data_IF_461228328581
#
_entry.id   IF_461228328581
#
_cell.length_a   1.000
_cell.length_b   1.000
_cell.length_c   1.000
_cell.angle_alpha   90.00
_cell.angle_beta   90.00
_cell.angle_gamma   90.00
#
_symmetry.space_group_name_H-M   'P 1'
#
loop_
_entity.id
_entity.type
_entity.pdbx_description
1 polymer ?
#
# COMPACT_ATOMS: atom_id res chain seq x y z
N UNK A 1 -36.33 11.66 5.68
CA UNK A 1 -34.69 12.23 5.91
C UNK A 1 -34.74 13.59 5.43
N UNK A 2 -35.04 14.34 6.61
CA UNK A 2 -34.81 15.67 6.98
C UNK A 2 -33.66 16.78 5.90
N UNK A 3 -34.42 17.94 5.25
CA UNK A 3 -33.67 18.51 4.22
C UNK A 3 -32.12 18.94 5.08
N UNK A 4 -31.89 18.97 6.18
CA UNK A 4 -30.89 19.10 7.19
C UNK A 4 -29.58 18.14 6.59
N UNK A 5 -30.37 17.15 6.75
CA UNK A 5 -28.75 15.58 6.62
C UNK A 5 -28.67 16.01 4.83
N UNK A 6 -29.34 16.35 4.09
CA UNK A 6 -28.83 16.98 2.57
C UNK A 6 -27.76 18.12 3.10
N UNK A 7 -28.05 19.42 3.14
CA UNK A 7 -26.91 20.46 3.61
C UNK A 7 -25.67 19.82 4.57
N UNK A 8 -25.81 18.66 5.20
CA UNK A 8 -24.77 18.84 6.26
C UNK A 8 -23.53 17.72 5.03
N UNK A 9 -24.49 16.78 4.67
CA UNK A 9 -23.97 15.66 3.44
C UNK A 9 -22.80 16.95 2.47
N UNK A 10 -24.05 17.92 2.06
CA UNK A 10 -22.88 18.64 1.17
C UNK A 10 -21.91 19.75 1.32
N UNK A 11 -22.10 20.08 2.56
CA UNK A 11 -21.33 20.83 3.79
C UNK A 11 -20.09 19.97 3.61
N UNK A 12 -19.67 19.08 3.87
CA UNK A 12 -18.64 17.33 4.09
C UNK A 12 -17.93 17.67 2.87
N UNK A 13 -19.11 17.46 1.92
CA UNK A 13 -18.60 17.32 0.43
C UNK A 13 -17.68 18.65 -0.05
N UNK A 14 -18.25 19.24 0.15
CA UNK A 14 -17.51 20.95 -0.37
C UNK A 14 -15.97 21.04 0.39
N UNK A 15 -16.04 20.77 1.74
CA UNK A 15 -14.86 21.07 2.75
C UNK A 15 -13.95 19.99 2.21
N UNK A 16 -14.30 18.81 1.81
CA UNK A 16 -13.07 17.81 1.49
C UNK A 16 -12.81 18.30 -0.20
N UNK A 17 -13.71 18.98 -1.41
CA UNK A 17 -13.32 19.22 -1.98
C UNK A 17 -12.04 20.52 -2.24
N UNK A 18 -12.53 21.35 -0.91
CA UNK A 18 -11.79 22.70 -0.70
C UNK A 18 -10.37 22.19 -0.31
N UNK A 19 -9.79 21.43 0.70
CA UNK A 19 -8.62 20.70 1.63
C UNK A 19 -8.20 20.35 -0.03
N UNK A 20 -8.95 19.00 -0.76
CA UNK A 20 -7.94 18.59 -1.95
C UNK A 20 -7.28 19.78 -2.97
N UNK A 21 -8.15 20.86 -2.94
CA UNK A 21 -7.72 21.83 -3.80
C UNK A 21 -6.50 22.52 -3.66
N UNK A 22 -6.51 22.79 -2.41
CA UNK A 22 -5.80 23.74 -1.54
C UNK A 22 -4.37 23.10 -1.09
N UNK A 23 -4.27 21.96 -1.42
CA UNK A 23 -3.59 20.92 -1.17
C UNK A 23 -2.58 20.54 -2.80
N UNK A 24 -3.37 21.02 -3.51
CA UNK A 24 -2.68 20.41 -4.73
C UNK A 24 -2.10 21.93 -5.17
N UNK A 25 -2.77 23.04 -4.73
CA UNK A 25 -2.13 24.30 -4.98
C UNK A 25 -0.76 24.21 -4.07
N UNK A 26 -1.03 23.80 -2.94
CA UNK A 26 0.34 24.30 -2.14
C UNK A 26 1.13 23.31 -2.18
N UNK A 27 0.94 21.69 -3.06
CA UNK A 27 1.87 21.24 -3.71
C UNK A 27 3.15 21.69 -4.72
N UNK A 28 2.16 22.19 -5.64
CA UNK A 28 2.53 22.99 -6.81
C UNK A 28 3.59 24.22 -6.60
N UNK A 29 3.15 24.68 -5.35
CA UNK A 29 3.93 25.63 -5.34
C UNK A 29 5.26 25.44 -4.82
N UNK A 30 5.18 24.69 -3.99
CA UNK A 30 6.36 24.07 -3.23
C UNK A 30 7.33 23.27 -4.18
N UNK A 31 6.75 22.35 -4.89
CA UNK A 31 7.48 22.03 -6.20
C UNK A 31 8.09 22.95 -7.09
N UNK A 32 7.28 24.23 -7.27
CA UNK A 32 8.16 25.67 -7.68
C UNK A 32 8.97 25.73 -7.54
N UNK A 33 9.29 26.17 -5.93
CA UNK A 33 9.75 26.55 -5.05
C UNK A 33 11.05 25.75 -4.74
N UNK A 34 11.29 24.67 -5.46
CA UNK A 34 12.36 23.64 -4.84
C UNK A 34 13.27 23.46 -6.22
N UNK A 35 12.50 23.63 -7.26
CA UNK A 35 12.78 23.64 -8.79
C UNK A 35 13.41 24.70 -9.33
N UNK A 36 13.01 26.01 -9.22
CA UNK A 36 13.13 26.93 -9.45
C UNK A 36 14.69 27.74 -9.64
N UNK A 37 15.87 26.81 -9.10
CA UNK A 37 17.49 27.16 -9.53
C UNK A 37 17.81 26.42 -10.49
N UNK A 38 16.90 25.46 -10.97
CA UNK A 38 17.05 24.17 -11.96
C UNK A 38 15.95 24.53 -13.23
N UNK A 39 16.26 25.63 -13.34
CA UNK A 39 15.00 26.06 -14.61
C UNK A 39 13.29 26.12 -14.47
N UNK A 40 13.03 26.28 -13.45
CA UNK A 40 11.67 26.10 -12.85
C UNK A 40 10.25 24.82 -13.60
N UNK A 41 9.64 24.87 -13.34
CA UNK A 41 8.41 24.08 -13.86
C UNK A 41 8.23 24.19 -15.26
N UNK A 42 8.89 23.43 -16.18
CA UNK A 42 9.02 23.32 -17.48
C UNK A 42 8.19 21.80 -17.87
N UNK A 43 7.75 21.40 -19.04
CA UNK A 43 7.17 20.40 -19.03
C UNK A 43 8.73 19.09 -19.12
N UNK A 44 9.74 19.19 -19.66
CA UNK A 44 10.77 18.38 -18.89
C UNK A 44 10.72 18.49 -17.62
N UNK A 45 10.69 19.38 -17.01
CA UNK A 45 10.88 18.90 -15.43
C UNK A 45 9.86 18.14 -14.90
N UNK A 46 8.48 18.68 -15.48
CA UNK A 46 7.42 18.35 -15.18
C UNK A 46 7.68 16.36 -15.62
N UNK A 47 7.73 16.06 -17.31
CA UNK A 47 8.29 14.39 -17.49
C UNK A 47 9.18 13.61 -16.43
N UNK A 48 10.02 14.84 -15.48
CA UNK A 48 10.88 14.05 -14.99
C UNK A 48 10.79 13.76 -13.12
N UNK A 49 9.39 14.81 -13.11
CA UNK A 49 9.11 14.17 -11.35
C UNK A 49 7.72 13.45 -11.78
N UNK A 50 7.03 12.91 -12.68
CA UNK A 50 6.18 11.95 -12.97
C UNK A 50 6.33 10.91 -13.18
N UNK A 51 7.71 10.75 -13.44
CA UNK A 51 8.85 9.27 -13.25
C UNK A 51 9.68 9.37 -12.49
N UNK A 52 9.61 10.30 -10.93
CA UNK A 52 10.38 9.83 -10.04
C UNK A 52 11.11 8.45 -9.47
N UNK A 53 10.00 7.35 -9.54
CA UNK A 53 10.50 6.19 -8.97
C UNK A 53 10.89 5.62 -9.72
N UNK A 54 11.00 5.88 -11.16
CA UNK A 54 12.28 5.27 -12.26
C UNK A 54 13.65 5.67 -12.70
N UNK A 55 13.98 7.06 -11.46
CA UNK A 55 14.93 7.59 -11.33
C UNK A 55 16.18 6.61 -10.77
N UNK A 56 17.40 6.66 -10.91
CA UNK A 56 18.31 5.34 -10.75
C UNK A 56 18.36 5.54 -8.57
N UNK A 57 18.76 4.65 -8.07
CA UNK A 57 19.05 4.59 -7.13
C UNK A 57 20.20 5.30 -5.85
N UNK A 58 20.90 5.70 -7.31
CA UNK A 58 22.05 6.57 -6.77
C UNK A 58 22.22 7.12 -7.30
N UNK A 59 20.99 7.92 -8.14
CA UNK A 59 21.23 9.62 -8.36
C UNK A 59 19.91 10.36 -8.62
N UNK A 60 19.60 11.26 -7.73
CA UNK A 60 19.16 12.11 -8.17
C UNK A 60 19.15 13.11 -9.35
N UNK A 61 17.77 12.89 -10.58
CA UNK A 61 18.07 13.89 -11.26
C UNK A 61 17.69 15.38 -11.37
N UNK A 62 17.13 15.67 -10.29
CA UNK A 62 17.09 16.97 -10.04
C UNK A 62 17.64 17.30 -8.95
N UNK A 63 18.83 18.23 -8.66
CA UNK A 63 19.39 18.04 -7.55
C UNK A 63 18.88 18.50 -6.20
N UNK A 64 18.74 17.82 -5.20
CA UNK A 64 18.45 18.16 -3.58
C UNK A 64 16.85 18.50 -3.58
N UNK A 65 16.19 18.20 -5.43
CA UNK A 65 14.63 18.45 -5.48
C UNK A 65 13.63 17.51 -3.97
N UNK A 66 14.29 16.45 -3.34
CA UNK A 66 13.67 15.69 -2.70
C UNK A 66 13.88 16.47 -1.78
N UNK A 67 15.00 16.77 -1.01
CA UNK A 67 15.47 17.34 0.39
C UNK A 67 14.57 18.68 0.76
N UNK A 68 14.83 19.03 -0.34
CA UNK A 68 13.43 20.20 -0.57
C UNK A 68 12.42 20.08 -0.24
N UNK A 69 11.61 19.29 -0.86
CA UNK A 69 10.26 18.90 -0.92
C UNK A 69 10.10 18.57 0.08
N UNK A 70 10.35 17.40 0.87
CA UNK A 70 10.59 17.08 1.82
C UNK A 70 9.93 17.73 2.60
N UNK A 71 11.01 18.81 2.93
CA UNK A 71 11.55 19.68 4.14
C UNK A 71 9.99 21.02 4.16
N UNK A 72 9.48 21.00 2.93
CA UNK A 72 8.49 22.08 2.83
C UNK A 72 7.31 21.19 2.75
N UNK A 73 6.55 20.35 2.76
CA UNK A 73 5.28 19.42 2.24
C UNK A 73 5.54 18.51 3.75
N UNK A 74 5.95 18.00 4.52
CA UNK A 74 5.99 16.94 5.21
C UNK A 74 6.64 17.32 6.78
N UNK A 75 5.50 16.65 7.66
CA UNK A 75 6.27 16.98 9.52
C UNK A 75 7.11 15.68 9.43
N UNK A 76 7.20 14.77 9.00
CA UNK A 76 8.16 13.85 8.82
C UNK A 76 9.79 13.76 8.52
N UNK A 77 9.73 14.88 8.24
CA UNK A 77 11.50 15.03 7.93
C UNK A 77 11.75 16.78 7.94
N UNK A 78 13.20 16.35 8.89
CA UNK A 78 14.10 17.49 8.60
C UNK A 78 15.28 17.98 8.75
N UNK A 79 15.53 18.92 7.96
CA UNK A 79 17.28 19.02 6.94
C UNK A 79 18.32 18.49 8.12
N UNK A 80 18.13 18.77 9.41
CA UNK A 80 18.85 18.40 10.65
C UNK A 80 18.54 16.93 11.06
N UNK A 81 17.36 16.52 10.94
CA UNK A 81 17.55 15.34 11.84
C UNK A 81 16.98 14.08 10.96
N UNK A 82 16.78 14.52 10.08
CA UNK A 82 15.94 13.58 8.82
C UNK A 82 14.65 12.87 8.99
N UNK A 83 14.38 11.48 8.25
CA UNK A 83 13.59 11.28 8.62
C UNK A 83 12.80 11.01 10.07
N UNK A 84 11.70 11.51 10.55
CA UNK A 84 10.82 11.14 11.70
C UNK A 84 10.72 9.73 11.71
N UNK A 85 10.52 8.90 12.69
CA UNK A 85 10.16 6.90 12.62
C UNK A 85 8.68 7.04 12.50
N UNK A 86 8.58 7.87 13.50
CA UNK A 86 6.46 7.34 13.98
C UNK A 86 6.25 8.48 12.27
N UNK A 87 6.37 9.49 11.59
CA UNK A 87 5.67 10.11 11.31
C UNK A 87 5.97 8.93 10.26
N UNK A 88 6.92 8.29 9.58
CA UNK A 88 7.11 7.43 8.35
C UNK A 88 6.24 6.63 8.41
N UNK A 89 6.21 5.61 9.69
CA UNK A 89 5.39 4.41 10.00
C UNK A 89 4.09 4.47 10.12
N UNK A 90 3.87 6.16 10.66
CA UNK A 90 2.18 6.76 10.44
C UNK A 90 1.74 6.70 9.00
N UNK A 91 2.09 7.41 8.51
CA UNK A 91 2.08 7.77 6.86
C UNK A 91 2.17 6.40 5.73
N UNK A 92 3.34 5.94 6.12
CA UNK A 92 3.41 4.41 4.91
C UNK A 92 3.46 3.03 5.62
N UNK A 93 3.29 3.15 6.38
CA UNK A 93 3.37 1.99 7.51
C UNK A 93 4.71 1.35 7.83
N UNK A 94 4.45 0.73 9.34
CA UNK A 94 5.60 -0.16 9.71
C UNK A 94 6.67 -0.91 9.53
N UNK A 95 5.58 -1.79 7.72
CA UNK A 95 6.75 -2.31 7.21
C UNK A 95 7.86 -1.92 6.12
N UNK A 96 7.34 -0.57 5.33
CA UNK A 96 7.58 0.23 4.69
C UNK A 96 8.78 0.90 5.56
N UNK A 97 8.61 1.89 6.87
CA UNK A 97 10.03 1.91 7.25
C UNK A 97 10.85 0.59 7.67
N UNK A 98 10.18 -0.62 8.10
CA UNK A 98 11.27 -1.44 8.50
C UNK A 98 12.53 -1.48 7.49
N UNK A 99 11.26 -2.06 6.03
CA UNK A 99 12.48 -2.03 4.80
C UNK A 99 13.20 -0.86 4.32
N UNK A 100 12.83 0.02 4.45
CA UNK A 100 13.90 1.12 4.48
C UNK A 100 14.87 1.90 5.55
N UNK A 101 14.86 1.47 6.32
CA UNK A 101 15.47 1.42 7.88
C UNK A 101 16.94 2.12 7.88
N UNK A 102 17.93 1.51 6.79
CA UNK A 102 19.25 1.32 7.02
C UNK A 102 19.12 3.09 5.91
N UNK A 103 18.22 3.36 4.62
CA UNK A 103 18.54 4.30 4.07
C UNK A 103 17.93 5.52 5.10
N UNK A 104 16.72 5.28 5.98
CA UNK A 104 16.45 6.39 6.69
C UNK A 104 16.93 7.05 8.15
N UNK A 105 17.75 5.96 8.58
CA UNK A 105 18.36 6.57 9.70
C UNK A 105 19.35 6.89 9.55
N UNK A 106 19.74 7.99 9.84
CA UNK A 106 21.23 8.83 9.56
C UNK A 106 22.63 7.77 10.08
N UNK A 107 23.33 7.83 9.09
CA UNK A 107 24.47 6.73 9.23
C UNK A 107 25.70 6.89 10.35
N UNK A 108 25.52 6.86 11.15
CA UNK A 108 26.90 7.52 12.50
C UNK A 108 27.87 7.28 11.55
N UNK A 109 28.30 7.26 10.69
CA UNK A 109 29.69 7.20 9.42
C UNK A 109 30.02 7.40 8.09
N UNK A 110 28.86 7.69 7.94
CA UNK A 110 28.98 7.74 6.14
C UNK A 110 28.99 9.40 6.00
N UNK A 111 29.56 10.13 5.06
CA UNK A 111 30.22 11.47 4.04
C UNK A 111 28.87 11.73 3.26
N UNK A 112 27.29 10.84 3.66
CA UNK A 112 26.62 11.46 2.87
C UNK A 112 25.81 12.80 2.95
N UNK A 113 25.95 13.59 1.95
CA UNK A 113 25.03 14.70 2.65
C UNK A 113 23.79 14.92 2.80
N UNK A 114 23.15 15.67 3.48
CA UNK A 114 21.21 15.46 3.65
C UNK A 114 20.67 15.58 2.37
N UNK A 115 21.24 16.25 0.81
CA UNK A 115 20.36 15.67 -0.30
C UNK A 115 20.22 14.56 -0.62
N UNK A 116 21.32 13.71 -0.72
CA UNK A 116 21.59 12.20 -0.83
C UNK A 116 21.11 11.20 0.18
N UNK A 117 20.91 11.78 1.39
CA UNK A 117 20.24 11.00 2.15
C UNK A 117 18.72 11.01 1.91
N UNK A 118 18.31 12.76 2.12
CA UNK A 118 17.00 12.91 1.53
C UNK A 118 16.39 11.28 0.18
N UNK A 119 17.15 11.78 -0.70
CA UNK A 119 16.52 11.05 -1.97
C UNK A 119 16.94 9.46 -1.50
N UNK A 120 17.84 8.96 -0.98
CA UNK A 120 17.93 7.39 -0.78
C UNK A 120 16.94 7.00 0.45
N UNK A 121 16.61 7.67 1.33
CA UNK A 121 15.26 7.57 1.76
C UNK A 121 13.94 7.37 1.24
N UNK A 122 13.59 8.52 0.11
CA UNK A 122 12.37 8.30 0.22
C UNK A 122 12.34 8.04 -1.27
N UNK A 123 12.99 7.75 -1.83
CA UNK A 123 13.11 6.57 -3.07
C UNK A 123 12.49 5.45 -2.80
N UNK A 124 13.17 4.81 -1.48
CA UNK A 124 13.22 3.71 -1.22
C UNK A 124 11.64 3.38 -0.97
N UNK A 125 11.26 4.88 0.21
CA UNK A 125 9.64 4.76 0.15
C UNK A 125 8.85 4.48 -1.01
N UNK A 126 8.75 5.09 -1.69
CA UNK A 126 7.84 5.49 -2.63
C UNK A 126 7.94 4.45 -4.05
N UNK A 127 8.97 3.36 -4.00
CA UNK A 127 9.13 2.43 -4.51
C UNK A 127 8.57 1.06 -3.53
N UNK A 128 8.31 1.20 -2.23
CA UNK A 128 7.76 0.13 -1.45
C UNK A 128 6.67 0.48 -1.19
N UNK A 129 6.11 1.39 -1.13
CA UNK A 129 4.88 2.21 -0.92
C UNK A 129 3.71 1.88 -2.16
N UNK A 130 2.58 1.22 -1.54
CA UNK A 130 1.86 0.16 -2.82
C UNK A 130 2.14 -1.29 -3.12
N UNK A 131 3.67 -1.47 -3.06
CA UNK A 131 4.38 -2.93 -3.22
C UNK A 131 3.60 -4.01 -2.69
N UNK A 132 2.97 -4.77 -3.30
CA UNK A 132 2.07 -6.16 -2.72
C UNK A 132 2.93 -6.62 -1.40
N UNK A 133 4.06 -7.05 -1.38
CA UNK A 133 4.95 -7.28 -0.65
C UNK A 133 5.04 -6.57 1.14
N UNK A 134 4.83 -5.44 0.94
CA UNK A 134 4.12 -4.22 2.10
C UNK A 134 3.13 -4.62 2.36
N UNK A 135 2.46 -4.44 1.64
CA UNK A 135 0.82 -4.72 1.75
C UNK A 135 0.33 -5.92 2.49
N UNK A 136 0.86 -6.78 2.05
CA UNK A 136 0.82 -8.10 2.74
C UNK A 136 1.68 -8.41 4.64
N UNK A 137 2.36 -7.24 4.44
CA UNK A 137 2.80 -7.51 5.72
C UNK A 137 2.53 -6.17 6.53
N UNK A 138 1.74 -5.46 5.92
CA UNK A 138 0.52 -4.29 6.91
C UNK A 138 -0.56 -5.18 7.08
N UNK A 139 -1.37 -6.19 6.47
CA UNK A 139 -2.15 -6.28 6.70
C UNK A 139 -2.30 -7.06 8.40
N UNK A 140 -3.57 -6.21 9.42
CA UNK A 140 -3.89 -6.74 10.51
C UNK A 140 -4.35 -8.12 10.70
N UNK A 141 -4.38 -8.39 12.16
CA UNK A 141 -5.09 -9.78 12.49
C UNK A 141 -4.98 -10.91 11.77
N UNK A 142 -3.90 -11.12 10.86
CA UNK A 142 -3.38 -12.24 9.73
C UNK A 142 -2.55 -12.47 10.69
N UNK A 143 -1.83 -13.87 10.66
CA UNK A 143 -0.53 -14.50 11.16
C UNK A 143 0.62 -14.27 10.34
N UNK A 144 2.15 -14.41 10.69
CA UNK A 144 3.21 -14.21 9.96
C UNK A 144 3.17 -15.51 8.78
N UNK A 145 2.38 -16.88 9.56
CA UNK A 145 2.56 -17.80 8.11
C UNK A 145 1.76 -17.33 7.38
N UNK A 146 0.59 -16.83 7.58
CA UNK A 146 -0.35 -16.66 6.36
C UNK A 146 0.53 -15.78 5.39
N UNK A 147 1.19 -14.33 6.14
CA UNK A 147 1.88 -13.46 5.48
C UNK A 147 2.86 -14.47 4.43
N UNK A 148 3.80 -15.40 4.72
CA UNK A 148 4.62 -15.67 4.16
C UNK A 148 3.78 -16.75 3.05
N UNK A 149 2.88 -17.48 3.25
CA UNK A 149 2.34 -18.34 2.21
C UNK A 149 1.90 -17.03 1.22
N UNK A 150 0.88 -16.12 1.83
CA UNK A 150 0.51 -15.06 0.73
C UNK A 150 1.71 -14.49 -0.21
N UNK A 151 2.80 -14.03 -0.17
CA UNK A 151 3.88 -13.89 -0.46
C UNK A 151 4.82 -15.10 -1.55
N UNK A 152 4.69 -15.71 -0.97
CA UNK A 152 5.10 -17.38 -1.68
C UNK A 152 4.24 -17.40 -2.75
N UNK A 153 3.00 -17.36 -2.73
CA UNK A 153 2.18 -17.19 -3.65
C UNK A 153 2.06 -16.31 -4.97
N UNK A 154 2.31 -15.01 -4.28
CA UNK A 154 2.51 -13.93 -5.28
C UNK A 154 4.01 -13.97 -5.97
N UNK A 155 4.90 -14.75 -5.17
CA UNK A 155 6.21 -15.21 -6.09
C UNK A 155 6.53 -15.83 -7.59
N UNK A 156 5.00 -16.47 -7.56
CA UNK A 156 4.46 -17.28 -8.35
C UNK A 156 3.46 -16.46 -9.34
N UNK A 157 3.42 -15.49 -9.50
CA UNK A 157 2.76 -14.33 -10.24
C UNK A 157 3.98 -13.40 -11.42
N UNK A 158 3.58 -13.10 -12.55
CA UNK A 158 4.38 -12.37 -13.05
C UNK A 158 4.37 -11.04 -12.40
N UNK A 159 5.65 -10.14 -12.23
CA UNK A 159 5.41 -9.04 -11.90
C UNK A 159 5.23 -7.91 -12.54
N UNK A 160 4.23 -7.79 -13.83
CA UNK A 160 3.44 -6.68 -14.71
C UNK A 160 2.02 -7.13 -13.63
N UNK A 161 1.71 -8.28 -13.10
CA UNK A 161 0.27 -8.30 -12.83
C UNK A 161 0.03 -7.87 -11.03
N UNK A 162 1.59 -7.18 -10.43
CA UNK A 162 1.42 -7.28 -9.07
C UNK A 162 0.69 -6.03 -8.83
N UNK A 163 0.77 -5.47 -9.98
CA UNK A 163 -0.19 -3.97 -9.55
C UNK A 163 -1.63 -3.72 -9.40
N UNK A 164 -2.46 -5.50 -9.53
CA UNK A 164 -3.40 -5.76 -9.23
C UNK A 164 -3.85 -6.28 -8.00
N UNK A 165 -3.07 -6.73 -7.05
CA UNK A 165 -2.92 -6.81 -5.69
C UNK A 165 -4.04 -5.35 -5.47
N UNK A 166 -3.69 -4.36 -5.60
CA UNK A 166 -4.26 -3.24 -5.07
C UNK A 166 -5.88 -3.29 -4.90
N UNK A 167 -6.35 -4.22 -5.75
CA UNK A 167 -8.01 -4.98 -6.14
C UNK A 167 -8.31 -5.69 -4.74
N UNK A 168 -7.62 -6.00 -4.13
CA UNK A 168 -8.47 -6.60 -3.21
C UNK A 168 -8.98 -6.36 -1.55
N UNK A 169 -8.58 -5.57 -1.59
CA UNK A 169 -9.44 -4.88 -0.37
C UNK A 169 -11.14 -4.66 -0.71
N UNK A 170 -11.13 -4.39 -1.70
CA UNK A 170 -12.98 -3.87 -2.16
C UNK A 170 -13.55 -5.65 -2.88
N UNK A 171 -12.83 -6.67 -2.17
CA UNK A 171 -13.38 -7.84 -2.50
C UNK A 171 -14.26 -8.03 -4.01
N UNK A 172 -13.53 -7.96 -5.13
CA UNK A 172 -14.07 -7.83 -6.31
C UNK A 172 -14.83 -9.08 -6.42
N UNK A 173 -15.85 -8.87 -7.67
CA UNK A 173 -16.73 -10.58 -8.11
C UNK A 173 -15.61 -11.44 -8.48
N UNK A 174 -14.39 -11.16 -9.47
CA UNK A 174 -13.17 -11.83 -10.45
C UNK A 174 -12.28 -11.57 -8.83
N UNK A 175 -11.80 -12.60 -8.96
CA UNK A 175 -9.80 -12.39 -8.73
C UNK A 175 -8.69 -11.36 -9.15
N UNK A 176 -8.61 -10.65 -8.90
CA UNK A 176 -7.46 -9.68 -9.54
C UNK A 176 -6.44 -10.34 -9.65
N UNK A 177 -5.90 -11.18 -8.93
CA UNK A 177 -4.47 -12.59 -9.69
C UNK A 177 -5.21 -13.56 -9.53
N UNK A 178 -5.33 -14.29 -10.90
CA UNK A 178 -5.83 -15.70 -10.97
C UNK A 178 -4.95 -16.45 -10.48
N UNK A 179 -6.12 -17.10 -9.43
CA UNK A 179 -5.72 -18.45 -8.93
C UNK A 179 -4.75 -18.28 -7.20
N UNK A 180 -4.47 -16.76 -6.83
CA UNK A 180 -3.44 -16.43 -5.76
C UNK A 180 -4.35 -17.10 -4.68
N UNK A 181 -5.24 -16.58 -4.71
CA UNK A 181 -6.26 -17.16 -2.92
C UNK A 181 -6.38 -19.02 -3.15
N UNK A 182 -6.85 -19.53 -3.78
CA UNK A 182 -6.42 -20.80 -4.51
C UNK A 182 -4.64 -21.27 -3.54
N UNK A 183 -3.80 -20.31 -4.18
CA UNK A 183 -2.64 -21.07 -3.89
C UNK A 183 -2.76 -20.66 -2.21
N UNK A 184 -2.67 -19.50 -1.72
CA UNK A 184 -2.38 -19.88 0.00
C UNK A 184 -3.53 -20.36 0.94
N UNK A 185 -4.63 -20.64 0.36
CA UNK A 185 -5.58 -21.32 1.01
C UNK A 185 -4.77 -22.87 0.98
N UNK A 186 -4.27 -23.37 -0.04
CA UNK A 186 -3.60 -24.62 -0.28
C UNK A 186 -2.78 -25.01 0.74
N UNK A 187 -1.25 -23.90 0.65
CA UNK A 187 -0.55 -23.67 1.98
C UNK A 187 -0.92 -23.77 3.36
N UNK A 188 -1.68 -22.92 2.93
CA UNK A 188 -2.27 -22.76 4.67
C UNK A 188 -3.20 -24.06 5.36
N UNK A 189 -3.48 -24.80 4.39
CA UNK A 189 -4.30 -26.53 4.55
C UNK A 189 -5.75 -25.85 5.08
N UNK A 190 -6.36 -24.75 4.43
CA UNK A 190 -7.72 -23.80 4.83
C UNK A 190 -8.65 -24.55 3.96
N UNK A 191 -8.05 -25.63 3.26
CA UNK A 191 -9.47 -25.96 2.04
C UNK A 191 -8.91 -27.82 1.98
N UNK A 192 -9.89 -28.67 2.46
CA UNK A 192 -9.64 -29.92 2.43
C UNK A 192 -9.82 -30.40 0.93
N UNK A 193 -9.39 -30.54 -0.17
CA UNK A 193 -9.44 -30.82 -1.77
C UNK A 193 -10.14 -32.35 -1.48
N UNK A 194 -9.94 -33.27 -0.67
CA UNK A 194 -10.79 -34.36 -1.03
C UNK A 194 -12.03 -34.48 -0.45
N UNK A 195 -12.31 -34.13 1.10
CA UNK A 195 -13.42 -34.21 1.24
C UNK A 195 -14.49 -32.87 1.35
N UNK A 196 -13.61 -31.59 0.21
CA UNK A 196 -14.41 -30.21 -0.54
C UNK A 196 -14.84 -29.48 0.92
N UNK A 197 -14.18 -29.80 2.11
CA UNK A 197 -14.48 -29.20 3.30
C UNK A 197 -13.50 -27.89 3.47
N UNK A 198 -13.91 -26.66 4.00
CA UNK A 198 -13.35 -25.46 4.72
C UNK A 198 -13.28 -25.74 5.91
N UNK A 199 -12.27 -25.27 6.29
CA UNK A 199 -11.14 -25.92 8.05
C UNK A 199 -11.21 -24.07 8.43
N UNK A 200 -12.62 -24.24 9.11
CA UNK A 200 -12.61 -22.60 9.70
C UNK A 200 -12.14 -22.41 10.71
N UNK A 201 -11.19 -23.63 11.75
CA UNK A 201 -10.88 -23.35 12.91
C UNK A 201 -9.34 -22.89 12.60
N UNK A 202 -8.81 -23.61 11.49
CA UNK A 202 -7.77 -23.37 10.65
C UNK A 202 -7.53 -21.84 10.62
N UNK A 203 -8.57 -21.21 9.68
CA UNK A 203 -9.23 -20.49 9.24
C UNK A 203 -8.92 -18.82 9.99
N UNK A 204 -9.65 -19.29 11.07
CA UNK A 204 -9.88 -18.00 12.42
C UNK A 204 -8.16 -18.06 12.61
N UNK A 205 -7.80 -18.57 13.21
CA UNK A 205 -6.44 -19.02 13.40
C UNK A 205 -5.45 -18.22 13.08
N UNK A 206 -5.30 -18.50 11.30
CA UNK A 206 -4.12 -17.84 10.76
C UNK A 206 -4.62 -16.75 9.96
N UNK A 207 -5.45 -16.57 9.78
CA UNK A 207 -6.53 -15.21 9.28
C UNK A 207 -7.38 -14.55 9.93
N UNK A 208 -7.89 -14.42 11.44
CA UNK A 208 -8.71 -13.84 11.78
C UNK A 208 -9.98 -13.93 11.42
N UNK A 209 -10.09 -15.19 10.21
CA UNK A 209 -11.96 -14.94 9.63
C UNK A 209 -12.20 -16.57 9.29
N UNK A 210 -13.56 -16.48 8.90
CA UNK A 210 -15.04 -15.57 9.63
C UNK A 210 -14.65 -15.66 11.41
N UNK A 211 -15.35 -14.03 11.76
CA UNK A 211 -15.52 -13.72 12.72
C UNK A 211 -16.23 -14.82 14.08
N UNK A 212 -15.95 -15.11 14.90
CA UNK A 212 -16.69 -15.86 15.88
C UNK A 212 -17.97 -15.46 16.06
N UNK A 213 -19.23 -16.66 15.12
CA UNK A 213 -20.72 -16.39 15.27
C UNK A 213 -21.06 -15.88 13.81
N UNK A 214 -20.22 -15.96 13.22
CA UNK A 214 -20.50 -15.19 11.82
C UNK A 214 -21.62 -16.25 11.22
N UNK A 215 -22.58 -15.69 10.10
CA UNK A 215 -23.52 -16.45 9.41
C UNK A 215 -22.86 -16.75 8.17
N UNK A 216 -22.22 -17.91 8.51
CA UNK A 216 -21.23 -18.80 7.16
C UNK A 216 -22.09 -20.04 6.55
N UNK A 217 -22.75 -20.31 6.30
CA UNK A 217 -23.68 -21.54 6.05
C UNK A 217 -23.79 -21.84 4.55
N UNK A 218 -24.30 -20.41 4.02
CA UNK A 218 -24.21 -20.48 2.58
C UNK A 218 -22.93 -20.23 1.90
N UNK A 219 -21.61 -19.82 2.73
CA UNK A 219 -20.68 -19.30 1.75
C UNK A 219 -20.04 -20.62 0.76
N UNK A 220 -20.01 -21.65 1.73
CA UNK A 220 -19.55 -22.99 0.55
C UNK A 220 -20.37 -23.78 -0.72
N UNK A 221 -21.26 -22.89 -0.99
CA UNK A 221 -22.25 -23.06 -1.97
C UNK A 221 -22.07 -22.25 -3.33
N UNK A 222 -21.02 -20.88 -2.91
CA UNK A 222 -20.65 -19.86 -4.10
C UNK A 222 -20.11 -21.04 -5.10
N UNK A 223 -20.07 -20.82 -6.36
CA UNK A 223 -19.41 -21.38 -7.21
C UNK A 223 -19.17 -20.73 -8.10
N UNK A 224 -18.00 -20.77 -8.75
CA UNK A 224 -17.52 -19.92 -10.03
C UNK A 224 -17.31 -20.63 -10.69
N UNK A 225 -16.83 -19.97 -12.24
CA UNK A 225 -16.41 -20.47 -13.70
C UNK A 225 -15.20 -22.27 -13.39
N UNK A 226 -14.41 -22.19 -12.58
CA UNK A 226 -13.45 -22.78 -12.38
C UNK A 226 -13.25 -23.31 -11.09
N UNK A 227 -12.20 -23.50 -10.48
CA UNK A 227 -11.62 -24.07 -9.04
C UNK A 227 -11.18 -22.73 -8.38
N UNK A 228 -10.59 -22.06 -9.02
CA UNK A 228 -9.96 -21.00 -8.61
C UNK A 228 -11.04 -19.94 -7.89
N UNK A 229 -11.63 -19.41 -8.88
CA UNK A 229 -13.04 -18.35 -8.99
C UNK A 229 -13.81 -19.21 -7.74
N UNK A 230 -14.48 -19.87 -7.91
CA UNK A 230 -14.88 -20.60 -6.73
C UNK A 230 -14.25 -20.72 -5.44
N UNK A 231 -13.19 -21.07 -5.28
CA UNK A 231 -12.09 -20.55 -4.00
C UNK A 231 -12.48 -19.14 -3.78
N UNK A 232 -12.10 -18.27 -4.48
CA UNK A 232 -12.10 -17.46 -4.15
C UNK A 232 -13.45 -16.72 -3.45
N UNK A 233 -14.64 -17.08 -4.58
CA UNK A 233 -15.83 -16.35 -3.64
C UNK A 233 -16.28 -17.00 -2.51
N UNK A 234 -15.97 -18.05 -2.61
CA UNK A 234 -16.28 -19.16 -1.21
C UNK A 234 -15.68 -18.03 0.05
N UNK A 235 -14.35 -17.84 0.15
CA UNK A 235 -12.74 -17.23 0.48
C UNK A 235 -13.82 -15.84 1.22
N UNK A 236 -13.87 -14.98 -0.20
CA UNK A 236 -14.14 -13.75 0.14
C UNK A 236 -15.14 -13.64 0.74
N UNK A 237 -16.51 -14.82 0.89
CA UNK A 237 -18.03 -14.56 1.46
C UNK A 237 -17.60 -14.92 3.02
N UNK A 238 -16.62 -15.97 3.39
CA UNK A 238 -16.19 -16.61 4.59
C UNK A 238 -15.12 -15.03 4.82
N UNK A 239 -14.66 -14.07 4.41
CA UNK A 239 -13.74 -12.71 5.08
C UNK A 239 -14.96 -12.00 4.96
N UNK A 240 -15.93 -11.41 4.69
CA UNK A 240 -17.01 -10.60 4.66
C UNK A 240 -18.33 -11.23 5.48
N UNK A 241 -18.49 -12.70 5.82
CA UNK A 241 -19.51 -12.69 7.14
C UNK A 241 -18.94 -11.97 8.41
N UNK A 242 -20.55 -11.24 8.51
CA UNK A 242 -20.56 -10.89 9.88
C UNK A 242 -21.59 -12.17 10.79
#
# INVERSE_FOLDING_TARGET
MSRQMWSLLAFILCIGVLESLALLDHETESIEKCIKNYGGLTSETAERLERFKEWSDGYEEIPCFTQCYLAEMFEFYDNRTGFDESGVAQLFGQPVYNACRQRLELGGGRTQSSCEHAYAGFHCITNLEGHPFMQIESMPNITESAKTAMKDCLQLVDRDEWSRFQAYPEFPVNEPIPCFTRCFISKLHLFDERTRRWQLPIMRRHLGVPVPGAHVSACHQRRGRNQCSSIYQQFTCYVMAA
#
